data_IF_910442743466
#
_entry.id   IF_910442743466
#
_cell.length_a   1.000
_cell.length_b   1.000
_cell.length_c   1.000
_cell.angle_alpha   90.00
_cell.angle_beta   90.00
_cell.angle_gamma   90.00
#
_symmetry.space_group_name_H-M   'P 1'
#
loop_
_entity.id
_entity.type
_entity.pdbx_description
1 polymer ?
#
# COMPACT_ATOMS: atom_id res chain seq x y z
N UNK A 1 -14.91 0.35 16.76
CA UNK A 1 -14.73 0.88 15.83
C UNK A 1 -14.74 0.13 14.37
N UNK A 2 -15.19 0.48 13.39
CA UNK A 2 -15.06 0.11 12.15
C UNK A 2 -13.97 -0.01 11.25
N UNK A 3 -13.68 -1.02 10.44
CA UNK A 3 -12.70 -1.34 9.95
C UNK A 3 -13.14 -0.60 8.21
N UNK A 4 -12.46 -0.43 7.34
CA UNK A 4 -12.36 0.30 6.19
C UNK A 4 -11.77 -1.34 5.10
N UNK A 5 -12.35 -0.73 4.18
CA UNK A 5 -12.06 -2.04 3.00
C UNK A 5 -11.55 -1.81 2.42
N UNK A 6 -10.31 -2.05 1.62
CA UNK A 6 -9.68 -1.65 0.32
C UNK A 6 -8.90 -2.61 -0.35
N UNK A 7 -8.91 -2.63 -1.65
CA UNK A 7 -8.13 -4.26 -2.73
C UNK A 7 -6.66 -3.68 -2.06
N UNK A 8 -6.18 -5.06 -2.22
CA UNK A 8 -4.53 -4.98 -2.69
C UNK A 8 -4.48 -6.00 -3.63
N UNK A 9 -3.93 -5.79 -4.87
CA UNK A 9 -3.61 -6.71 -5.54
C UNK A 9 -4.69 -7.58 -5.96
N UNK A 10 -5.81 -6.91 -6.10
CA UNK A 10 -7.30 -7.65 -6.84
C UNK A 10 -8.01 -8.29 -5.73
N UNK A 11 -7.73 -8.09 -4.25
CA UNK A 11 -8.13 -9.03 -3.44
C UNK A 11 -8.55 -7.92 -1.83
N UNK A 12 -9.29 -8.28 -1.42
CA UNK A 12 -10.59 -7.23 -0.73
C UNK A 12 -9.16 -7.18 0.68
N UNK A 13 -8.99 -6.42 1.42
CA UNK A 13 -8.40 -6.51 2.81
C UNK A 13 -8.83 -5.50 3.57
N UNK A 14 -8.69 -5.42 5.00
CA UNK A 14 -9.65 -4.62 5.74
C UNK A 14 -8.36 -4.20 6.75
N UNK A 15 -8.14 -3.00 7.08
CA UNK A 15 -7.51 -2.49 8.06
C UNK A 15 -8.04 -1.17 9.12
N UNK A 16 -7.46 -0.64 9.96
CA UNK A 16 -7.83 0.31 10.98
C UNK A 16 -8.75 1.72 10.20
N UNK A 17 -9.43 2.51 10.36
CA UNK A 17 -9.51 3.82 9.94
C UNK A 17 -8.26 4.80 10.19
N UNK A 18 -7.44 5.15 9.14
CA UNK A 18 -6.40 6.42 9.68
C UNK A 18 -5.15 5.48 9.56
N UNK A 19 -4.98 4.60 9.17
CA UNK A 19 -3.96 3.86 8.49
C UNK A 19 -3.15 4.59 7.47
N UNK A 20 -2.02 4.92 7.78
CA UNK A 20 -0.80 5.41 6.84
C UNK A 20 -0.48 4.45 6.04
N UNK A 21 -0.30 4.64 4.82
CA UNK A 21 0.28 3.54 3.64
C UNK A 21 1.90 2.63 4.27
N UNK A 22 2.72 3.34 4.99
CA UNK A 22 3.82 2.22 5.86
C UNK A 22 3.69 1.40 6.32
N UNK A 23 2.05 1.82 7.48
CA UNK A 23 2.01 1.28 8.41
C UNK A 23 0.89 -0.36 7.82
N UNK A 24 0.32 0.20 6.65
CA UNK A 24 -0.36 -0.80 6.01
C UNK A 24 0.67 -2.23 5.43
N UNK A 25 1.61 -1.22 4.60
CA UNK A 25 2.42 -2.12 3.98
C UNK A 25 3.37 -3.31 5.41
N UNK A 26 3.74 -2.80 6.52
CA UNK A 26 3.82 -3.37 7.14
C UNK A 26 2.97 -4.46 7.94
N UNK A 27 1.98 -3.99 7.91
CA UNK A 27 0.69 -4.97 8.51
C UNK A 27 0.46 -6.51 7.48
N UNK A 28 0.75 -6.14 6.28
CA UNK A 28 0.82 -7.37 5.30
C UNK A 28 2.03 -8.33 4.89
N UNK A 29 3.02 -7.87 6.19
CA UNK A 29 4.72 -8.39 5.96
C UNK A 29 5.33 -8.27 5.24
N UNK A 30 5.20 -6.84 4.21
CA UNK A 30 5.89 -6.63 2.95
C UNK A 30 6.93 -5.65 3.78
N UNK A 31 8.12 -5.34 3.14
CA UNK A 31 9.62 -4.73 3.35
C UNK A 31 8.94 -3.11 2.42
N UNK A 32 8.47 -2.57 2.98
CA UNK A 32 8.68 -1.51 2.29
C UNK A 32 9.67 -0.98 1.24
N UNK A 33 10.84 -0.74 1.59
CA UNK A 33 12.28 -0.99 0.81
C UNK A 33 12.44 -1.88 -0.44
N UNK A 34 11.19 -2.66 -0.46
CA UNK A 34 11.46 -3.29 -1.66
C UNK A 34 10.46 -3.34 -2.53
N UNK A 35 9.15 -2.29 -2.24
CA UNK A 35 8.26 -2.57 -3.41
C UNK A 35 7.86 -1.30 -3.77
N UNK A 36 6.59 -1.20 -4.88
CA UNK A 36 6.66 -0.21 -5.25
C UNK A 36 4.77 0.02 -5.63
N UNK A 37 4.57 1.23 -5.15
CA UNK A 37 3.03 0.97 -5.29
C UNK A 37 2.41 1.93 -6.21
N UNK A 38 1.04 1.58 -6.51
CA UNK A 38 0.17 1.94 -7.31
C UNK A 38 -0.95 2.55 -6.39
N UNK A 39 -1.74 3.25 -6.27
CA UNK A 39 -2.96 3.62 -5.76
C UNK A 39 -3.43 5.16 -6.50
N UNK A 40 -4.56 3.68 -6.59
CA UNK A 40 -5.88 4.32 -7.23
C UNK A 40 -5.31 4.61 -8.88
N UNK A 41 -4.74 3.71 -9.24
CA UNK A 41 -4.09 3.44 -10.21
C UNK A 41 -2.69 4.42 -10.78
N UNK A 42 -2.73 4.83 -10.06
CA UNK A 42 -1.13 5.97 -10.27
C UNK A 42 -0.29 5.47 -9.26
N UNK A 43 0.70 5.70 -10.36
CA UNK A 43 2.34 5.48 -8.99
C UNK A 43 2.22 6.25 -7.88
N UNK A 44 2.26 5.92 -6.90
CA UNK A 44 2.86 7.03 -5.95
C UNK A 44 4.07 6.56 -5.60
N UNK A 45 4.61 7.88 -5.21
CA UNK A 45 6.20 8.09 -4.91
C UNK A 45 6.09 7.84 -3.25
N UNK A 46 7.57 7.11 -3.11
CA UNK A 46 7.90 6.58 -1.34
C UNK A 46 7.83 8.12 -0.83
N UNK A 47 7.83 9.29 -1.55
CA UNK A 47 8.18 10.33 -0.67
C UNK A 47 6.77 10.86 -0.15
N UNK A 48 5.62 10.63 -0.68
CA UNK A 48 4.55 10.68 -0.45
C UNK A 48 3.81 9.74 0.61
N UNK A 49 4.24 8.61 0.90
CA UNK A 49 3.29 7.34 1.74
C UNK A 49 3.81 7.60 3.12
N UNK A 50 4.30 8.43 3.70
CA UNK A 50 3.86 8.81 5.21
C UNK A 50 2.94 9.92 5.21
N UNK A 51 2.58 10.80 4.50
CA UNK A 51 1.45 11.29 4.29
C UNK A 51 0.04 10.96 3.19
N UNK A 52 -0.11 9.87 2.80
CA UNK A 52 -0.79 8.74 2.36
C UNK A 52 -2.01 7.98 3.54
N UNK A 53 -3.39 7.85 4.09
CA UNK A 53 -4.31 7.61 4.67
C UNK A 53 -4.84 6.53 3.89
N UNK A 54 -4.91 5.53 3.98
CA UNK A 54 -5.64 4.49 3.32
C UNK A 54 -7.37 4.97 3.60
N UNK A 55 -8.41 4.66 2.59
CA UNK A 55 -9.76 5.07 2.64
C UNK A 55 -10.37 3.57 2.47
N UNK A 56 -11.80 3.85 2.61
CA UNK A 56 -12.23 3.26 2.33
C UNK A 56 -12.79 3.13 0.98
N UNK A 57 -12.24 2.16 0.15
CA UNK A 57 -12.29 1.56 -1.42
C UNK A 57 -11.66 1.94 -1.91
N UNK A 58 -10.21 2.38 -1.35
CA UNK A 58 -8.62 2.30 -2.33
C UNK A 58 -8.49 1.02 -2.92
N UNK A 59 -7.59 1.33 -4.46
CA UNK A 59 -7.33 0.10 -4.63
C UNK A 59 -5.60 0.45 -4.99
N UNK A 60 -4.91 -0.61 -4.36
CA UNK A 60 -3.47 -0.74 -4.40
C UNK A 60 -2.89 -1.84 -5.13
N UNK A 61 -1.90 -1.45 -6.06
CA UNK A 61 -1.24 -2.50 -6.69
C UNK A 61 -0.13 -2.40 -5.96
N UNK A 62 0.78 -3.32 -5.71
CA UNK A 62 1.48 -3.71 -4.55
C UNK A 62 2.84 -4.97 -5.70
N UNK A 63 3.93 -4.15 -5.66
CA UNK A 63 5.08 -5.53 -6.49
C UNK A 63 5.81 -4.89 -6.12
N UNK A 64 7.16 -6.48 -5.63
CA UNK A 64 7.93 -6.35 -4.90
C UNK A 64 9.66 -5.97 -6.44
N UNK A 65 10.15 -5.50 -5.98
CA UNK A 65 11.10 -4.81 -6.65
C UNK A 65 11.97 -5.70 -6.49
N UNK A 66 12.52 -6.50 -7.87
CA UNK A 66 13.68 -7.81 -8.03
C UNK A 66 15.18 -6.91 -7.45
N UNK A 67 15.78 -6.92 -6.65
CA UNK A 67 16.80 -6.83 -6.35
C UNK A 67 17.29 -6.71 -7.46
N UNK A 68 17.87 -7.62 -8.47
CA UNK A 68 19.03 -7.33 -9.26
C UNK A 68 18.36 -6.46 -10.69
N UNK A 69 17.36 -6.19 -10.82
CA UNK A 69 17.37 -5.14 -11.61
C UNK A 69 17.56 -3.88 -11.35
N UNK A 70 17.94 -3.54 -9.80
CA UNK A 70 18.12 -2.22 -10.01
C UNK A 70 19.60 -2.39 -9.94
N UNK A 71 19.80 -1.32 -10.84
CA UNK A 71 21.37 -1.05 -11.00
C UNK A 71 22.32 -0.22 -11.52
#
# INVERSE_FOLDING_TARGET
MSEITLQINGKNQTCLPATKLPQMLENLGMNPRLVAVEYNGEILHRQYWENTEIKEGDKLEIVTIVGGGIK
#
